data_IF_150341963177
#
_entry.id   IF_150341963177
#
_cell.length_a   1.000
_cell.length_b   1.000
_cell.length_c   1.000
_cell.angle_alpha   90.00
_cell.angle_beta   90.00
_cell.angle_gamma   90.00
#
_symmetry.space_group_name_H-M   'P 1'
#
loop_
_entity.id
_entity.type
_entity.pdbx_description
1 polymer ?
#
# COMPACT_ATOMS: atom_id res chain seq x y z
N UNK A 1 -7.03 -11.61 5.59
CA UNK A 1 -5.95 -11.11 4.93
C UNK A 1 -6.97 -9.70 3.97
N UNK A 2 -6.62 -8.65 4.28
CA UNK A 2 -7.57 -7.67 3.48
C UNK A 2 -7.37 -7.80 2.25
N UNK A 3 -8.15 -7.35 1.75
CA UNK A 3 -8.45 -7.02 -0.10
C UNK A 3 -7.62 -6.13 -0.30
N UNK A 4 -7.42 -4.63 -0.05
CA UNK A 4 -6.02 -4.01 0.30
C UNK A 4 -4.64 -4.61 -0.48
N UNK A 5 -4.40 -6.11 0.79
CA UNK A 5 -2.96 -6.73 0.85
C UNK A 5 -3.18 -7.73 -0.51
N UNK A 6 -4.31 -8.36 -0.53
CA UNK A 6 -4.71 -9.14 -1.64
C UNK A 6 -3.62 -8.17 -3.12
N UNK A 7 -4.53 -7.09 -3.51
CA UNK A 7 -3.88 -6.12 -4.61
C UNK A 7 -2.67 -6.09 -4.32
N UNK A 8 -2.00 -5.42 -3.45
CA UNK A 8 -0.05 -5.30 -2.93
C UNK A 8 0.47 -7.04 -3.02
N UNK A 9 -0.10 -7.61 -2.68
CA UNK A 9 0.61 -8.87 -3.36
C UNK A 9 0.52 -9.05 -4.35
N UNK A 10 -0.65 -8.93 -5.56
CA UNK A 10 -0.41 -9.47 -6.55
C UNK A 10 0.41 -8.61 -7.41
N UNK A 11 0.68 -7.15 -6.95
CA UNK A 11 1.79 -6.09 -8.17
C UNK A 11 2.88 -6.49 -7.45
N UNK A 12 3.42 -6.89 -5.92
CA UNK A 12 4.81 -7.67 -5.75
C UNK A 12 5.21 -8.71 -6.57
N UNK A 13 4.37 -9.70 -6.35
CA UNK A 13 4.16 -10.41 -7.33
C UNK A 13 4.81 -10.78 -8.80
N UNK A 14 4.42 -9.39 -9.01
CA UNK A 14 3.95 -9.34 -10.60
C UNK A 14 5.40 -8.77 -11.32
N UNK A 15 5.70 -8.70 -12.41
CA UNK A 15 7.07 -8.29 -13.25
C UNK A 15 6.28 -7.35 -14.46
N UNK A 16 7.00 -6.11 -15.29
CA UNK A 16 7.27 -6.09 -16.76
C UNK A 16 6.16 -5.49 -16.53
N UNK A 17 5.15 -5.58 -18.06
CA UNK A 17 3.66 -5.17 -18.39
C UNK A 17 2.68 -5.94 -17.05
N UNK A 18 2.97 -6.93 -16.52
CA UNK A 18 2.01 -7.48 -15.41
C UNK A 18 1.99 -6.33 -14.71
N UNK A 19 3.41 -6.11 -13.58
CA UNK A 19 2.72 -5.47 -12.59
C UNK A 19 2.55 -4.23 -12.75
N UNK A 20 2.54 -3.56 -14.06
CA UNK A 20 1.95 -2.37 -14.53
C UNK A 20 0.41 -2.54 -14.77
N UNK A 21 0.01 -3.37 -14.95
CA UNK A 21 -1.38 -3.91 -15.10
C UNK A 21 -2.40 -4.19 -13.80
N UNK A 22 -1.50 -5.10 -12.85
CA UNK A 22 -1.80 -4.87 -11.05
C UNK A 22 -1.64 -3.72 -10.76
N UNK A 23 -0.68 -2.90 -11.02
CA UNK A 23 -0.66 -1.59 -10.21
C UNK A 23 -2.21 -0.76 -10.53
N UNK A 24 -2.42 -0.69 -11.97
CA UNK A 24 -3.68 -0.10 -12.20
C UNK A 24 -4.65 -0.55 -11.86
N UNK A 25 -4.86 -1.87 -11.30
CA UNK A 25 -5.79 -2.62 -10.44
C UNK A 25 -5.74 -1.77 -9.27
N UNK A 26 -4.90 -2.14 -8.59
CA UNK A 26 -4.63 -1.58 -7.24
C UNK A 26 -5.35 -0.03 -7.34
N UNK A 27 -4.39 1.32 -8.22
CA UNK A 27 -5.47 2.54 -8.22
C UNK A 27 -6.73 2.60 -8.59
N UNK A 28 -7.44 1.67 -9.33
CA UNK A 28 -8.94 1.72 -9.69
C UNK A 28 -9.71 1.46 -8.23
N UNK A 29 -9.18 0.34 -7.11
CA UNK A 29 -9.73 0.20 -6.08
C UNK A 29 -9.54 1.45 -4.87
N UNK A 30 -8.26 1.60 -5.03
CA UNK A 30 -8.26 2.44 -4.31
C UNK A 30 -8.75 4.26 -4.57
N UNK A 31 -9.36 4.37 -5.68
CA UNK A 31 -10.28 5.20 -6.01
C UNK A 31 -11.53 5.04 -5.64
N UNK A 32 -12.05 3.93 -5.92
CA UNK A 32 -13.91 3.13 -5.81
C UNK A 32 -13.78 3.17 -4.37
N UNK A 33 -12.51 2.56 -3.78
CA UNK A 33 -12.95 2.57 -1.99
C UNK A 33 -13.00 4.18 -1.20
N UNK A 34 -13.40 3.48 0.22
CA UNK A 34 -13.42 4.83 0.76
C UNK A 34 -12.03 5.06 2.38
N UNK A 35 -11.84 6.27 2.70
CA UNK A 35 -11.32 6.00 3.40
C UNK A 35 -11.05 5.87 4.82
N UNK A 36 -12.65 5.26 4.81
CA UNK A 36 -12.79 4.77 6.19
C UNK A 36 -12.11 3.18 5.91
N UNK A 37 -12.02 2.67 5.19
CA UNK A 37 -11.60 1.42 4.79
C UNK A 37 -10.24 0.84 4.68
N UNK A 38 -9.61 2.23 3.75
CA UNK A 38 -8.14 2.21 3.06
C UNK A 38 -7.26 2.44 4.73
N UNK A 39 -7.68 3.71 5.52
CA UNK A 39 -6.67 3.95 6.81
C UNK A 39 -6.80 2.76 7.69
N UNK A 40 -7.36 2.11 7.78
CA UNK A 40 -7.08 0.60 8.80
C UNK A 40 -6.27 -0.66 8.36
N UNK A 41 -6.62 -0.80 6.96
CA UNK A 41 -5.96 -1.53 6.26
C UNK A 41 -4.70 -0.88 6.14
N UNK A 42 -4.17 0.18 5.32
CA UNK A 42 -2.99 0.31 5.94
C UNK A 42 -2.39 0.53 6.79
N UNK A 43 -2.75 0.94 7.87
CA UNK A 43 -1.94 0.77 9.26
C UNK A 43 -1.61 -0.70 9.72
N UNK A 44 -2.38 -1.95 9.43
CA UNK A 44 -2.02 -3.04 9.43
C UNK A 44 -1.16 -3.31 8.91
N UNK A 45 -0.45 -3.11 7.07
CA UNK A 45 0.84 -3.83 7.19
C UNK A 45 1.59 -3.56 7.52
N UNK A 46 2.78 -4.60 7.51
CA UNK A 46 3.98 -4.45 8.15
C UNK A 46 5.39 -5.10 7.65
N UNK A 47 4.67 -5.07 6.05
CA UNK A 47 6.12 -4.70 5.24
C UNK A 47 6.30 -3.64 4.44
N UNK A 48 7.92 -3.19 4.62
CA UNK A 48 8.04 -1.98 4.14
C UNK A 48 7.85 -1.85 2.22
N UNK A 49 7.64 -3.06 1.80
CA UNK A 49 7.99 -3.39 0.29
C UNK A 49 6.24 -3.14 -0.36
N UNK A 50 5.69 -3.19 0.92
CA UNK A 50 3.80 -2.99 1.04
C UNK A 50 3.95 -1.47 0.56
N UNK A 51 4.49 -0.54 1.45
CA UNK A 51 4.24 0.56 1.30
C UNK A 51 4.97 1.25 0.34
N UNK A 52 5.80 0.56 -0.35
CA UNK A 52 6.45 1.25 -1.80
C UNK A 52 5.68 1.20 -2.81
N UNK A 53 5.26 0.08 -2.99
CA UNK A 53 3.26 -0.30 -3.78
C UNK A 53 2.82 0.27 -3.56
N UNK A 54 2.17 1.29 -2.57
CA UNK A 54 1.12 2.35 -2.33
C UNK A 54 1.85 3.58 -3.05
N UNK A 55 3.22 3.59 -2.56
CA UNK A 55 3.46 5.01 -2.99
C UNK A 55 3.41 5.24 -4.85
N UNK A 56 3.69 3.74 -5.35
CA UNK A 56 3.80 3.71 -6.80
C UNK A 56 2.54 3.84 -7.29
N UNK A 57 1.07 3.23 -6.22
CA UNK A 57 -0.14 3.31 -6.53
C UNK A 57 -0.54 5.14 -6.79
N UNK A 58 0.39 5.87 -5.99
CA UNK A 58 -0.28 7.74 -5.76
C UNK A 58 -1.56 7.27 -5.16
N UNK A 59 -1.15 7.78 -3.80
CA UNK A 59 -2.53 8.13 -2.81
C UNK A 59 -2.64 9.66 -2.58
N UNK A 60 -4.00 9.70 -2.30
CA UNK A 60 -4.43 11.10 -2.46
C UNK A 60 -4.60 11.22 -0.82
N UNK A 61 -4.33 12.50 -0.12
CA UNK A 61 -4.70 12.91 1.31
C UNK A 61 -6.24 12.25 1.25
N UNK A 62 -6.33 12.23 2.30
CA UNK A 62 -5.36 11.96 3.63
C UNK A 62 -4.92 10.60 3.90
N UNK A 63 -4.95 9.47 2.93
CA UNK A 63 -4.06 8.12 2.75
C UNK A 63 -2.71 8.50 2.68
N UNK A 64 -2.19 9.11 2.15
CA UNK A 64 -0.81 9.59 1.97
C UNK A 64 0.07 9.87 2.95
N UNK A 65 -0.65 10.85 3.91
CA UNK A 65 -0.28 10.65 5.16
C UNK A 65 -0.09 9.57 5.92
N UNK A 66 -1.08 9.27 6.02
CA UNK A 66 -1.14 7.69 7.07
C UNK A 66 -0.15 6.54 6.75
N UNK A 67 0.18 6.30 5.01
CA UNK A 67 1.17 5.54 4.54
C UNK A 67 2.28 6.06 5.02
N UNK A 68 2.56 7.52 4.88
CA UNK A 68 3.85 7.93 4.77
C UNK A 68 4.19 7.84 7.05
N UNK A 69 3.31 8.23 7.45
CA UNK A 69 3.68 7.46 9.00
C UNK A 69 4.12 6.45 9.04
N UNK A 70 3.19 5.73 8.35
CA UNK A 70 3.16 3.67 9.11
C UNK A 70 4.53 3.23 8.65
N UNK A 71 5.10 4.32 7.37
CA UNK A 71 6.49 3.69 6.55
C UNK A 71 7.57 4.24 7.83
N UNK A 72 7.28 5.37 8.45
CA UNK A 72 8.27 5.83 9.13
C UNK A 72 8.08 4.77 10.79
N UNK A 73 7.40 4.60 10.89
CA UNK A 73 7.01 3.96 12.34
C UNK A 73 7.94 2.27 11.81
N UNK A 74 7.33 1.96 10.47
CA UNK A 74 8.03 0.42 10.20
C UNK A 74 9.71 0.80 10.26
N UNK A 75 10.23 1.64 9.80
CA UNK A 75 12.02 2.07 9.30
C UNK A 75 12.37 2.12 11.21
N UNK A 76 11.87 3.09 12.15
CA UNK A 76 12.21 2.83 13.52
C UNK A 76 12.22 1.54 13.98
N UNK A 77 11.23 0.77 13.93
CA UNK A 77 11.28 -0.47 14.49
C UNK A 77 12.64 -0.76 14.22
N UNK A 78 13.02 -1.35 12.40
CA UNK A 78 13.98 -1.85 12.05
C UNK A 78 15.27 -1.22 12.84
N UNK A 79 15.20 -0.24 13.03
CA UNK A 79 16.67 0.33 13.36
C UNK A 79 17.09 0.23 14.89
N UNK A 80 16.16 -0.31 15.30
CA UNK A 80 15.83 -0.56 17.28
C UNK A 80 16.42 -1.90 17.01
N UNK A 81 16.12 -2.98 16.38
CA UNK A 81 16.74 -4.13 16.24
C UNK A 81 17.90 -4.38 15.91
#
# INVERSE_FOLDING_TARGET
MSVLSTYIKEVADAKGMLHQERLRALRWYIKASTDKELIPAIRALTELEHMRILQEAGLREPLATVMLRRYDDLVERRKRR
#
